data_IF_949167880948
#
_entry.id   IF_949167880948
#
_cell.length_a   1.000
_cell.length_b   1.000
_cell.length_c   1.000
_cell.angle_alpha   90.00
_cell.angle_beta   90.00
_cell.angle_gamma   90.00
#
_symmetry.space_group_name_H-M   'P 1'
#
loop_
_entity.id
_entity.type
_entity.pdbx_description
1 polymer ?
#
# COMPACT_ATOMS: atom_id res chain seq x y z
N UNK A 1 2.16 -6.60 -28.93
CA UNK A 1 3.23 -6.44 -29.89
C UNK A 1 4.69 -6.30 -28.72
N UNK A 2 5.08 -7.67 -27.97
CA UNK A 2 5.96 -8.01 -26.79
C UNK A 2 6.87 -7.01 -27.16
N UNK A 3 7.18 -6.38 -26.37
CA UNK A 3 8.61 -5.52 -26.06
C UNK A 3 9.18 -6.72 -25.44
N UNK A 4 10.48 -7.44 -26.19
CA UNK A 4 11.00 -7.99 -25.75
C UNK A 4 12.43 -6.94 -25.35
N UNK A 5 11.98 -5.78 -24.60
CA UNK A 5 13.32 -5.27 -23.76
C UNK A 5 14.05 -6.23 -22.93
N UNK A 6 15.64 -6.26 -23.27
CA UNK A 6 16.09 -7.01 -22.24
C UNK A 6 15.81 -6.67 -21.09
N UNK A 7 15.69 -7.27 -20.18
CA UNK A 7 15.53 -6.61 -18.66
C UNK A 7 17.19 -6.41 -18.31
N UNK A 8 17.01 -5.10 -17.89
CA UNK A 8 18.49 -4.59 -16.99
C UNK A 8 19.25 -5.50 -15.99
N UNK A 9 19.93 -5.79 -15.76
CA UNK A 9 20.91 -6.60 -14.85
C UNK A 9 20.92 -5.76 -14.01
N UNK A 10 19.91 -5.28 -12.66
CA UNK A 10 20.76 -4.72 -11.83
C UNK A 10 21.62 -5.84 -10.62
N UNK A 11 22.69 -5.48 -10.64
CA UNK A 11 23.66 -6.10 -9.84
C UNK A 11 23.27 -5.19 -7.98
N UNK A 12 23.06 -5.66 -7.57
CA UNK A 12 23.29 -5.73 -6.02
C UNK A 12 24.22 -6.51 -5.11
N UNK A 13 25.06 -5.05 -4.56
CA UNK A 13 26.52 -5.55 -3.68
C UNK A 13 26.50 -5.36 -2.16
N UNK A 14 26.30 -6.16 -1.51
CA UNK A 14 26.13 -6.63 -0.58
C UNK A 14 27.60 -6.60 0.29
N UNK A 15 27.83 -5.45 1.74
CA UNK A 15 28.78 -5.87 2.61
C UNK A 15 29.01 -7.12 3.24
N UNK A 16 30.06 -7.69 3.45
CA UNK A 16 29.69 -9.05 4.33
C UNK A 16 30.80 -8.19 5.94
N UNK A 17 29.84 -8.42 6.84
CA UNK A 17 30.41 -8.10 8.01
C UNK A 17 31.08 -9.17 8.59
N UNK A 18 32.49 -9.07 9.18
CA UNK A 18 33.67 -9.57 10.17
C UNK A 18 34.57 -9.96 8.90
N UNK A 19 34.39 -9.54 7.83
CA UNK A 19 35.69 -9.84 6.87
C UNK A 19 36.68 -8.33 6.95
N UNK A 20 38.31 -8.33 6.70
CA UNK A 20 38.92 -7.65 7.71
C UNK A 20 39.40 -6.14 6.20
N UNK A 21 38.54 -6.54 5.26
CA UNK A 21 38.89 -5.63 4.12
C UNK A 21 37.67 -4.58 3.34
N UNK A 22 36.68 -4.54 4.02
CA UNK A 22 35.63 -3.97 3.18
C UNK A 22 35.30 -5.12 1.99
N UNK A 23 35.60 -6.35 2.30
CA UNK A 23 35.23 -7.47 1.11
C UNK A 23 33.23 -7.12 0.61
N UNK A 24 33.02 -7.00 -0.74
CA UNK A 24 31.86 -6.93 -0.66
C UNK A 24 31.21 -8.35 -1.95
N UNK A 25 30.19 -9.01 -1.69
CA UNK A 25 29.34 -9.74 -2.88
C UNK A 25 28.34 -8.97 -3.65
N UNK A 26 28.22 -10.09 -4.72
CA UNK A 26 26.74 -9.72 -5.14
C UNK A 26 26.15 -10.93 -5.36
N UNK A 27 26.91 -12.38 -4.66
CA UNK A 27 25.54 -13.31 -4.75
C UNK A 27 25.48 -13.60 -3.48
N UNK A 28 23.83 -13.60 -2.88
CA UNK A 28 23.48 -13.88 -1.94
C UNK A 28 23.81 -14.85 -1.16
N UNK A 29 24.19 -16.18 -1.89
CA UNK A 29 24.49 -17.21 -1.17
C UNK A 29 25.91 -17.55 -0.06
N UNK A 30 26.57 -16.22 -0.98
CA UNK A 30 27.51 -15.64 0.76
C UNK A 30 27.86 -15.17 1.69
N UNK A 31 26.33 -14.96 1.81
CA UNK A 31 25.84 -13.98 3.12
C UNK A 31 25.42 -15.41 4.27
N UNK A 32 24.83 -14.84 5.59
CA UNK A 32 24.66 -16.09 6.13
C UNK A 32 23.14 -16.47 6.19
N UNK A 33 22.79 -17.25 6.61
CA UNK A 33 21.59 -17.90 6.32
C UNK A 33 20.37 -17.02 6.61
N UNK A 34 20.53 -16.27 8.17
CA UNK A 34 19.27 -15.11 8.50
C UNK A 34 19.61 -13.71 7.47
N UNK A 35 20.77 -13.71 7.38
CA UNK A 35 21.04 -12.34 5.64
C UNK A 35 20.15 -12.57 4.72
N UNK A 36 20.88 -13.95 4.19
CA UNK A 36 19.91 -14.18 3.15
C UNK A 36 18.57 -14.16 3.31
N UNK A 37 17.93 -14.91 4.29
CA UNK A 37 16.19 -14.87 4.40
C UNK A 37 15.92 -13.55 4.80
N UNK A 38 16.46 -12.54 5.43
CA UNK A 38 15.82 -11.16 5.60
C UNK A 38 16.08 -9.92 4.07
N UNK A 39 17.09 -10.72 3.12
CA UNK A 39 17.33 -9.68 1.83
C UNK A 39 16.16 -10.23 1.02
N UNK A 40 15.58 -11.10 1.37
CA UNK A 40 14.57 -11.84 0.44
C UNK A 40 13.44 -10.68 -0.33
N UNK A 41 12.65 -10.77 -1.27
CA UNK A 41 11.84 -9.96 -1.99
C UNK A 41 10.21 -10.13 -1.12
N UNK A 42 10.39 -11.60 -0.96
CA UNK A 42 9.21 -12.21 -0.24
C UNK A 42 9.32 -12.26 1.22
N UNK A 43 10.22 -11.49 2.27
CA UNK A 43 10.32 -12.02 3.30
C UNK A 43 9.62 -10.16 3.71
N UNK A 44 8.35 -10.30 4.33
CA UNK A 44 7.38 -9.36 4.82
C UNK A 44 7.36 -9.59 5.81
N UNK A 45 7.11 -8.35 6.98
CA UNK A 45 6.51 -7.80 8.05
C UNK A 45 5.79 -7.29 8.27
N UNK A 46 4.82 -7.40 9.29
CA UNK A 46 3.81 -6.49 9.70
C UNK A 46 4.12 -5.75 10.47
N UNK A 47 4.16 -4.30 10.66
CA UNK A 47 4.09 -3.26 11.58
C UNK A 47 2.99 -2.78 12.26
N UNK A 48 2.72 -1.69 12.89
CA UNK A 48 1.26 -0.64 13.41
C UNK A 48 1.28 -0.25 12.82
N UNK A 49 1.62 0.96 11.35
CA UNK A 49 1.45 1.41 10.76
C UNK A 49 1.36 0.81 9.34
N UNK A 50 2.02 -0.24 8.75
CA UNK A 50 2.28 -0.44 7.42
C UNK A 50 3.15 -2.28 6.96
N UNK A 51 2.97 -2.41 6.51
CA UNK A 51 3.52 -3.75 5.99
C UNK A 51 4.87 -3.05 5.14
N UNK A 52 6.18 -3.80 5.07
CA UNK A 52 7.26 -3.98 5.01
C UNK A 52 8.13 -4.54 4.80
N UNK A 53 8.79 -4.08 3.89
CA UNK A 53 10.61 -5.69 3.78
C UNK A 53 11.42 -4.96 4.13
N UNK A 54 12.88 -5.74 4.53
CA UNK A 54 14.15 -5.26 4.57
C UNK A 54 14.17 -4.49 3.35
N UNK A 55 15.21 -3.38 3.50
CA UNK A 55 15.64 -2.86 5.08
C UNK A 55 14.09 -1.59 5.11
N UNK A 56 12.84 -1.52 4.15
CA UNK A 56 12.39 -0.72 4.67
C UNK A 56 11.37 -0.86 6.05
N UNK A 57 11.71 -1.39 6.74
CA UNK A 57 11.64 -1.86 8.37
C UNK A 57 12.58 -1.16 8.81
N UNK A 58 13.76 -0.89 8.51
CA UNK A 58 14.78 0.00 8.81
C UNK A 58 14.43 1.63 8.74
N UNK A 59 14.00 2.82 9.68
CA UNK A 59 13.66 3.62 9.54
C UNK A 59 14.90 4.46 8.86
N UNK A 60 14.95 5.32 7.59
CA UNK A 60 15.81 6.17 6.92
C UNK A 60 16.62 6.90 8.40
N UNK A 61 17.82 7.11 7.96
CA UNK A 61 18.43 7.45 8.82
C UNK A 61 17.96 8.69 8.50
N UNK A 62 17.81 10.09 9.06
CA UNK A 62 16.90 11.06 8.87
C UNK A 62 18.21 12.12 8.63
N UNK A 63 18.37 12.57 7.05
CA UNK A 63 19.81 13.20 7.04
C UNK A 63 20.17 14.16 7.83
N UNK A 64 21.76 14.20 8.59
CA UNK A 64 21.82 15.17 9.23
C UNK A 64 21.40 16.69 9.18
N UNK A 65 21.50 17.37 8.34
CA UNK A 65 21.55 18.75 7.68
C UNK A 65 19.97 19.20 7.95
N UNK A 66 18.74 17.88 8.55
CA UNK A 66 17.42 18.26 8.98
C UNK A 66 17.00 18.50 10.27
N UNK A 67 18.57 18.38 10.75
CA UNK A 67 18.21 18.87 12.69
C UNK A 67 17.69 19.67 13.76
N UNK A 68 16.15 19.70 13.93
CA UNK A 68 15.86 20.67 14.61
C UNK A 68 16.79 20.33 16.09
N UNK A 69 17.18 21.54 16.84
CA UNK A 69 17.72 21.05 18.36
C UNK A 69 15.99 20.72 19.04
N UNK A 70 16.53 19.80 19.82
CA UNK A 70 15.85 19.30 21.00
C UNK A 70 14.53 18.08 20.54
N UNK A 71 15.46 17.34 19.60
CA UNK A 71 14.47 15.74 19.61
C UNK A 71 15.38 14.94 19.40
N UNK A 72 16.30 14.76 20.70
CA UNK A 72 17.41 13.42 20.34
C UNK A 72 16.88 12.05 20.34
N UNK A 73 16.01 11.94 20.56
CA UNK A 73 15.31 11.08 20.64
C UNK A 73 14.54 10.19 19.56
N UNK A 74 13.94 11.47 18.62
CA UNK A 74 13.73 11.30 17.13
C UNK A 74 14.81 11.17 16.07
N UNK A 75 15.47 11.39 16.65
CA UNK A 75 16.94 11.22 15.27
C UNK A 75 17.78 9.82 15.66
N UNK A 76 17.58 9.00 16.67
CA UNK A 76 17.83 7.40 16.76
C UNK A 76 17.06 6.78 15.52
N UNK A 77 15.94 7.36 15.20
CA UNK A 77 15.21 6.64 13.85
C UNK A 77 14.36 5.67 15.05
N UNK A 78 12.85 5.92 14.97
CA UNK A 78 11.86 4.69 15.76
C UNK A 78 12.42 3.72 15.73
N UNK A 79 13.39 3.09 16.88
CA UNK A 79 13.60 1.61 17.24
C UNK A 79 12.75 0.90 16.98
N UNK A 80 13.30 0.02 16.00
CA UNK A 80 12.15 -1.28 15.79
C UNK A 80 11.88 -1.76 17.02
N UNK A 81 10.16 -2.03 17.61
CA UNK A 81 9.69 -2.51 18.84
C UNK A 81 9.74 -3.97 18.11
N UNK A 82 10.57 -4.81 18.82
CA UNK A 82 10.26 -6.03 18.26
C UNK A 82 9.68 -6.94 18.56
N UNK A 83 8.50 -6.22 19.83
CA UNK A 83 7.29 -6.79 20.23
C UNK A 83 6.23 -6.23 19.06
N UNK A 84 6.44 -5.60 18.30
CA UNK A 84 5.46 -4.81 17.38
C UNK A 84 5.50 -5.58 15.65
N UNK A 85 6.92 -5.76 15.81
CA UNK A 85 7.43 -6.11 13.98
C UNK A 85 6.71 -7.63 14.74
N UNK A 86 5.88 -8.23 13.63
CA UNK A 86 5.59 -9.67 13.49
C UNK A 86 5.79 -9.81 11.85
N UNK A 87 6.31 -11.42 11.98
CA UNK A 87 6.19 -11.87 9.89
C UNK A 87 4.56 -11.59 9.54
N UNK A 88 4.78 -11.25 8.20
CA UNK A 88 3.36 -11.86 7.57
C UNK A 88 3.04 -12.54 7.06
N UNK A 89 2.62 -13.90 6.85
CA UNK A 89 3.11 -15.16 5.98
C UNK A 89 1.73 -15.16 4.67
N UNK A 90 0.99 -14.56 4.75
CA UNK A 90 0.19 -13.56 3.72
C UNK A 90 0.79 -12.92 2.90
N UNK A 91 1.31 -12.24 3.14
CA UNK A 91 1.73 -11.21 2.18
C UNK A 91 2.95 -11.69 1.70
N UNK A 92 4.16 -12.80 2.75
CA UNK A 92 5.03 -13.67 1.96
C UNK A 92 4.67 -14.54 1.22
N UNK A 93 3.66 -15.32 1.10
CA UNK A 93 2.58 -16.21 0.47
C UNK A 93 2.66 -15.24 -1.08
N UNK A 94 1.98 -14.47 -0.54
CA UNK A 94 1.45 -13.79 -2.04
C UNK A 94 2.79 -13.16 -2.84
N UNK A 95 3.73 -12.35 -1.85
CA UNK A 95 5.14 -12.04 -2.71
C UNK A 95 5.79 -13.41 -3.13
N UNK A 96 5.59 -14.46 -2.68
CA UNK A 96 6.20 -15.39 -3.10
C UNK A 96 6.08 -15.74 -4.60
N UNK A 97 4.59 -15.98 -4.91
CA UNK A 97 4.00 -16.00 -6.12
C UNK A 97 4.03 -15.23 -6.51
N UNK A 98 3.98 -14.12 -6.65
CA UNK A 98 4.44 -13.19 -7.93
C UNK A 98 5.72 -12.95 -7.89
N UNK A 99 6.76 -13.07 -7.20
CA UNK A 99 8.09 -13.31 -7.60
C UNK A 99 8.24 -14.58 -9.03
N UNK A 100 7.41 -15.28 -8.15
CA UNK A 100 7.75 -16.78 -9.28
C UNK A 100 7.23 -16.56 -10.92
N UNK A 101 5.87 -15.68 -10.79
CA UNK A 101 5.36 -15.40 -12.01
C UNK A 101 6.32 -14.16 -12.77
N UNK A 102 7.41 -13.60 -12.02
CA UNK A 102 8.08 -12.78 -12.91
C UNK A 102 9.51 -13.50 -13.65
N UNK A 103 9.36 -14.94 -13.17
CA UNK A 103 10.95 -15.34 -13.11
C UNK A 103 12.46 -14.78 -12.06
N UNK A 104 11.73 -14.52 -11.36
CA UNK A 104 12.46 -13.99 -9.98
C UNK A 104 12.41 -14.56 -8.41
N UNK A 105 12.22 -15.67 -8.52
CA UNK A 105 11.91 -16.08 -6.95
C UNK A 105 12.33 -16.08 -5.73
N UNK A 106 13.94 -15.65 -6.49
CA UNK A 106 14.93 -15.51 -5.77
C UNK A 106 14.85 -13.82 -5.79
N UNK A 107 14.91 -13.10 -5.72
CA UNK A 107 15.01 -11.82 -5.96
C UNK A 107 15.08 -11.21 -4.67
N UNK A 108 15.80 -10.23 -4.31
CA UNK A 108 16.22 -9.58 -3.04
C UNK A 108 15.23 -8.02 -3.22
N UNK A 109 15.07 -7.85 -2.20
CA UNK A 109 13.72 -6.61 -1.93
C UNK A 109 15.03 -5.23 -2.44
N UNK A 110 16.64 -5.21 -2.25
CA UNK A 110 17.56 -4.12 -2.90
C UNK A 110 17.10 -4.59 -4.40
N UNK A 111 17.05 -5.44 -5.53
CA UNK A 111 16.83 -5.58 -6.61
C UNK A 111 15.32 -4.98 -6.71
N UNK A 112 14.60 -5.32 -6.21
CA UNK A 112 13.37 -5.10 -6.51
C UNK A 112 12.57 -3.46 -5.91
N UNK A 113 13.76 -2.93 -4.70
CA UNK A 113 13.67 -1.02 -4.75
C UNK A 113 14.18 -1.04 -6.25
N UNK A 114 15.28 -1.51 -6.64
CA UNK A 114 15.75 -0.41 -7.78
C UNK A 114 15.44 -0.12 -8.92
N UNK A 115 13.97 -1.18 -8.73
CA UNK A 115 13.29 -0.86 -10.23
C UNK A 115 11.88 0.30 -9.62
N UNK A 116 11.94 1.12 -8.30
CA UNK A 116 11.72 2.46 -8.25
C UNK A 116 10.63 2.90 -8.19
N UNK A 117 9.30 1.86 -8.13
CA UNK A 117 8.17 1.69 -7.76
C UNK A 117 7.56 2.05 -9.10
N UNK A 118 8.15 1.10 -10.39
CA UNK A 118 7.72 0.97 -11.36
C UNK A 118 6.84 0.14 -11.36
N UNK A 119 6.52 -0.41 -11.19
CA UNK A 119 4.88 -1.01 -10.76
C UNK A 119 3.70 -0.69 -10.95
N UNK A 120 2.53 -1.38 -11.93
CA UNK A 120 1.25 -1.05 -12.07
C UNK A 120 0.47 -2.24 -11.81
N UNK A 121 -0.25 -2.24 -10.92
CA UNK A 121 -0.75 -3.81 -11.24
C UNK A 121 -1.80 -3.94 -12.58
N UNK A 122 -1.39 -5.07 -13.15
CA UNK A 122 -1.51 -5.38 -14.72
C UNK A 122 -3.36 -5.84 -14.79
N UNK A 123 -4.35 -5.57 -13.51
CA UNK A 123 -5.48 -6.28 -12.99
C UNK A 123 -6.07 -5.00 -13.02
N UNK A 124 -5.68 -4.12 -12.72
CA UNK A 124 -5.98 -2.60 -12.63
C UNK A 124 -5.53 -1.62 -13.30
N UNK A 125 -6.29 -1.22 -14.55
CA UNK A 125 -6.15 -0.28 -15.80
C UNK A 125 -5.70 0.70 -15.16
N UNK A 126 -6.36 1.61 -14.18
CA UNK A 126 -6.19 2.54 -13.37
C UNK A 126 -4.61 2.79 -12.52
N UNK A 127 -4.75 1.43 -11.98
CA UNK A 127 -3.72 1.74 -10.75
C UNK A 127 -2.48 2.79 -11.11
N UNK A 128 -1.74 3.61 -10.01
CA UNK A 128 -0.94 4.37 -9.98
C UNK A 128 0.25 2.93 -10.02
N UNK A 129 1.74 3.69 -10.89
CA UNK A 129 2.99 3.18 -10.10
C UNK A 129 3.04 2.78 -8.57
N UNK A 130 3.38 1.98 -7.69
CA UNK A 130 3.77 1.39 -6.76
C UNK A 130 4.67 1.05 -6.62
N UNK A 131 5.33 0.54 -5.64
CA UNK A 131 6.63 0.29 -5.04
C UNK A 131 6.36 -1.35 -4.98
N UNK A 132 7.31 -2.12 -4.67
CA UNK A 132 6.86 -3.58 -4.53
C UNK A 132 5.86 -4.11 -3.39
N UNK A 133 6.44 -3.15 -2.78
CA UNK A 133 5.73 -4.00 -1.04
C UNK A 133 4.23 -3.15 -1.33
N UNK A 134 4.13 -2.09 -1.64
CA UNK A 134 2.51 -1.86 -2.13
C UNK A 134 1.71 -2.60 -3.18
N UNK A 135 2.91 -3.17 -4.14
CA UNK A 135 1.96 -4.15 -4.93
C UNK A 135 1.50 -5.53 -4.75
N UNK A 136 2.35 -5.79 -3.64
CA UNK A 136 2.32 -6.93 -2.78
C UNK A 136 1.10 -6.58 -1.51
N UNK A 137 1.11 -5.48 -0.97
CA UNK A 137 -0.22 -5.16 -0.19
C UNK A 137 -1.24 -5.23 -0.90
N UNK A 138 -1.29 -4.31 -2.11
CA UNK A 138 -2.59 -4.35 -2.74
C UNK A 138 -3.25 -5.79 -3.12
N UNK A 139 -2.20 -6.82 -3.47
CA UNK A 139 -2.62 -8.05 -3.98
C UNK A 139 -3.54 -8.75 -2.48
N UNK A 140 -2.98 -8.65 -1.72
CA UNK A 140 -2.82 -8.97 0.14
C UNK A 140 -4.65 -8.39 0.15
N UNK A 141 -4.72 -7.30 0.30
CA UNK A 141 -6.04 -6.42 0.12
C UNK A 141 -6.97 -6.86 -0.29
N UNK A 142 -7.06 -6.82 -1.73
CA UNK A 142 -7.84 -7.61 -2.71
C UNK A 142 -8.37 -9.01 -2.04
N UNK A 143 -7.35 -9.86 -1.85
CA UNK A 143 -7.50 -11.12 -1.75
C UNK A 143 -8.54 -11.15 -0.16
N UNK A 144 -8.11 -10.60 0.85
CA UNK A 144 -9.00 -10.35 1.76
C UNK A 144 -10.21 -9.71 1.90
N UNK A 145 -10.29 -8.74 1.04
CA UNK A 145 -12.12 -8.38 0.82
C UNK A 145 -12.60 -9.50 0.11
N UNK A 146 -12.14 -9.83 -1.10
CA UNK A 146 -13.06 -10.95 -1.86
C UNK A 146 -13.25 -12.02 -0.35
N UNK A 147 -12.51 -12.34 0.29
CA UNK A 147 -12.42 -13.24 1.39
C UNK A 147 -13.73 -13.01 2.09
N UNK A 148 -13.57 -11.89 2.23
CA UNK A 148 -14.99 -11.24 3.60
C UNK A 148 -16.37 -11.03 2.98
N UNK A 149 -16.07 -10.54 1.67
CA UNK A 149 -17.49 -10.35 1.10
C UNK A 149 -17.84 -11.70 0.45
N UNK A 150 -17.02 -13.02 0.58
CA UNK A 150 -17.92 -14.36 0.44
C UNK A 150 -18.29 -14.86 1.85
N UNK A 151 -17.82 -14.43 3.08
CA UNK A 151 -18.51 -15.02 4.41
C UNK A 151 -19.73 -13.61 4.52
N UNK A 152 -19.81 -12.62 4.14
CA UNK A 152 -20.84 -11.53 3.77
C UNK A 152 -21.79 -12.41 3.65
N UNK A 153 -21.82 -12.94 1.82
CA UNK A 153 -22.79 -13.67 1.50
C UNK A 153 -23.28 -14.96 1.95
N UNK A 154 -22.52 -15.90 2.14
CA UNK A 154 -22.99 -16.83 2.95
C UNK A 154 -23.71 -16.95 3.97
N UNK A 155 -23.32 -15.66 4.66
CA UNK A 155 -24.23 -15.34 6.18
C UNK A 155 -25.42 -14.80 5.64
N UNK A 156 -25.57 -14.26 4.50
CA UNK A 156 -26.66 -13.21 4.13
C UNK A 156 -27.20 -13.62 2.78
N UNK A 157 -27.76 -14.69 1.99
CA UNK A 157 -27.88 -15.12 0.57
C UNK A 157 -28.72 -14.11 0.10
N UNK A 158 -29.73 -13.30 0.97
CA UNK A 158 -30.68 -12.13 0.12
C UNK A 158 -30.21 -10.70 -0.09
N UNK A 159 -28.60 -10.55 0.50
CA UNK A 159 -27.33 -10.11 -0.25
C UNK A 159 -26.92 -10.06 -1.08
N UNK A 160 -27.85 -9.75 -2.83
CA UNK A 160 -27.47 -9.61 -3.92
C UNK A 160 -26.53 -9.06 -4.34
N UNK A 161 -24.96 -9.81 -3.14
CA UNK A 161 -23.73 -8.91 -3.42
C UNK A 161 -23.24 -9.96 -4.79
N UNK A 162 -22.60 -9.25 -5.62
CA UNK A 162 -21.74 -9.64 -6.52
C UNK A 162 -20.37 -8.74 -5.95
N UNK A 163 -19.46 -10.08 -6.03
CA UNK A 163 -17.74 -9.31 -5.58
C UNK A 163 -16.91 -10.04 -6.32
N UNK A 164 -16.42 -10.65 -7.67
CA UNK A 164 -15.54 -11.15 -8.43
C UNK A 164 -13.96 -10.89 -7.46
N UNK A 165 -13.32 -11.82 -7.43
CA UNK A 165 -12.16 -12.46 -6.95
C UNK A 165 -11.07 -11.90 -8.33
N UNK A 166 -10.99 -10.50 -8.67
CA UNK A 166 -10.55 -9.78 -9.71
C UNK A 166 -8.77 -10.16 -9.35
N UNK A 167 -8.21 -10.26 -8.09
CA UNK A 167 -6.91 -10.57 -7.74
C UNK A 167 -6.14 -11.88 -7.37
N UNK A 168 -7.01 -13.18 -8.24
CA UNK A 168 -6.41 -14.13 -7.87
C UNK A 168 -5.21 -14.74 -8.61
N UNK A 169 -4.08 -15.28 -7.66
CA UNK A 169 -3.30 -15.35 -7.81
C UNK A 169 -3.12 -17.09 -8.44
N UNK A 170 -4.04 -17.57 -8.37
CA UNK A 170 -4.09 -19.22 -9.15
C UNK A 170 -3.68 -19.18 -10.66
N UNK A 171 -2.88 -20.32 -11.18
CA UNK A 171 -1.79 -20.32 -12.01
C UNK A 171 -2.73 -20.45 -13.73
N UNK A 172 -4.26 -20.63 -13.73
CA UNK A 172 -5.05 -20.33 -14.29
C UNK A 172 -6.00 -19.26 -15.43
N UNK A 173 -5.14 -18.17 -14.47
CA UNK A 173 -5.49 -16.63 -14.30
C UNK A 173 -4.19 -16.35 -15.67
N UNK A 174 -4.12 -16.10 -16.84
CA UNK A 174 -3.22 -15.40 -17.69
C UNK A 174 -3.47 -14.23 -17.22
N UNK A 175 -3.90 -13.45 -16.98
CA UNK A 175 -4.04 -12.05 -16.79
C UNK A 175 -2.47 -11.52 -15.99
N UNK A 176 -1.78 -10.54 -16.66
CA UNK A 176 -0.98 -9.97 -16.54
C UNK A 176 -1.11 -9.39 -14.85
N UNK A 177 -0.14 -9.96 -13.77
CA UNK A 177 -0.49 -9.48 -12.54
C UNK A 177 0.29 -7.90 -12.49
N UNK A 178 1.29 -7.70 -12.87
CA UNK A 178 1.90 -6.13 -13.31
C UNK A 178 2.41 -5.96 -14.54
N UNK A 179 2.23 -4.57 -14.77
CA UNK A 179 2.96 -4.16 -15.70
C UNK A 179 4.16 -3.38 -15.04
N UNK A 180 5.36 -3.48 -15.79
CA UNK A 180 6.77 -2.94 -15.21
C UNK A 180 6.87 -1.73 -16.50
N UNK A 181 6.90 -0.63 -15.44
CA UNK A 181 6.93 0.98 -16.49
C UNK A 181 8.73 1.35 -16.55
N UNK A 182 8.98 2.23 -17.55
CA UNK A 182 10.00 2.89 -17.30
C UNK A 182 9.85 3.97 -16.33
N UNK A 183 11.34 4.75 -16.02
CA UNK A 183 10.83 5.30 -14.69
C UNK A 183 10.49 6.93 -15.79
N UNK A 184 10.30 6.97 -17.04
CA UNK A 184 9.60 7.58 -17.86
C UNK A 184 8.38 8.27 -17.37
N UNK A 185 7.84 6.50 -18.15
CA UNK A 185 6.34 5.94 -18.11
C UNK A 185 5.52 6.60 -16.37
N UNK A 186 6.26 6.16 -15.84
CA UNK A 186 5.86 6.22 -14.07
C UNK A 186 5.84 7.55 -13.79
N UNK A 187 6.84 8.50 -14.23
CA UNK A 187 6.68 9.92 -14.36
C UNK A 187 6.10 10.56 -14.62
N UNK A 188 5.47 10.12 -16.35
CA UNK A 188 4.82 11.10 -17.11
C UNK A 188 2.74 10.83 -16.21
N UNK A 189 2.94 9.05 -15.99
CA UNK A 189 1.65 8.99 -15.11
C UNK A 189 1.30 9.48 -13.71
N UNK A 190 2.78 9.87 -13.00
CA UNK A 190 1.97 10.23 -11.57
C UNK A 190 1.71 11.81 -11.81
N UNK A 191 2.61 12.94 -12.94
CA UNK A 191 2.27 13.57 -13.17
C UNK A 191 0.95 13.93 -13.87
N UNK A 192 0.54 12.77 -14.54
CA UNK A 192 -0.89 13.81 -15.01
C UNK A 192 -1.73 13.59 -13.97
N UNK A 193 -1.48 12.71 -13.06
CA UNK A 193 -2.55 12.27 -11.95
C UNK A 193 -2.37 13.21 -11.20
N UNK A 194 -1.39 14.21 -10.76
CA UNK A 194 -1.23 15.43 -9.77
C UNK A 194 -1.60 16.87 -10.20
N UNK A 195 -1.97 17.14 -11.86
CA UNK A 195 -2.58 18.11 -12.12
C UNK A 195 -3.43 18.43 -12.10
N UNK A 196 -4.56 16.94 -12.27
CA UNK A 196 -6.38 17.29 -11.88
C UNK A 196 -6.09 17.21 -10.18
N UNK A 197 -7.33 17.90 -10.05
CA UNK A 197 -8.39 17.46 -8.61
C UNK A 197 -9.00 16.68 -9.35
N UNK A 198 -8.44 15.18 -8.24
CA UNK A 198 -9.34 13.92 -8.67
C UNK A 198 -9.68 13.65 -7.15
N UNK A 199 -11.31 13.59 -7.36
CA UNK A 199 -12.45 13.51 -6.05
C UNK A 199 -11.74 12.06 -5.77
N UNK A 200 -12.11 11.63 -4.03
CA UNK A 200 -11.80 10.22 -4.02
C UNK A 200 -13.13 9.86 -3.90
N UNK A 201 -13.18 8.50 -4.60
CA UNK A 201 -15.00 8.09 -4.63
C UNK A 201 -15.39 6.73 -3.72
N UNK A 202 -16.31 6.12 -3.21
CA UNK A 202 -16.64 4.96 -2.42
C UNK A 202 -17.78 4.45 -3.11
N UNK A 203 -17.25 2.75 -3.48
CA UNK A 203 -18.26 1.80 -3.67
C UNK A 203 -19.34 1.88 -2.79
N UNK A 204 -20.60 1.95 -3.01
CA UNK A 204 -21.79 2.00 -1.86
C UNK A 204 -22.00 0.52 -2.03
N UNK A 205 -21.16 -0.18 -2.75
CA UNK A 205 -21.78 -1.95 -2.92
C UNK A 205 -20.57 -2.65 -1.91
N UNK A 206 -19.39 -2.11 -1.83
CA UNK A 206 -18.19 -2.19 -0.59
C UNK A 206 -18.46 -1.69 0.96
N UNK A 207 -19.17 -0.70 0.91
CA UNK A 207 -19.89 -0.12 2.07
C UNK A 207 -21.16 -0.91 2.34
N UNK A 208 -21.79 -1.18 1.86
CA UNK A 208 -22.77 -2.33 2.62
C UNK A 208 -22.31 -3.50 3.04
N UNK A 209 -21.17 -4.20 3.01
CA UNK A 209 -20.38 -5.55 3.32
C UNK A 209 -19.35 -5.02 4.11
N UNK A 210 -19.18 -3.79 5.00
CA UNK A 210 -18.28 -2.99 5.71
C UNK A 210 -16.26 -2.56 5.15
N UNK A 211 -16.89 -3.22 3.92
CA UNK A 211 -15.18 -2.97 3.18
C UNK A 211 -15.28 -1.19 2.78
N UNK A 212 -14.10 -0.92 3.25
CA UNK A 212 -13.99 0.86 2.81
C UNK A 212 -13.03 0.65 1.58
N UNK A 213 -13.68 0.96 0.89
CA UNK A 213 -13.03 1.60 -0.61
C UNK A 213 -13.14 2.47 -1.27
N UNK A 214 -12.17 3.05 -1.74
CA UNK A 214 -11.56 4.03 -1.87
C UNK A 214 -10.64 3.93 -3.50
N UNK A 215 -11.47 5.02 -4.53
CA UNK A 215 -10.72 5.04 -5.68
C UNK A 215 -10.41 6.35 -5.95
N UNK A 216 -9.53 6.67 -6.83
CA UNK A 216 -9.55 8.29 -7.36
C UNK A 216 -10.76 8.55 -8.65
N UNK A 217 -11.35 9.65 -8.78
CA UNK A 217 -12.09 9.25 -9.96
C UNK A 217 -11.32 10.49 -10.84
N UNK A 218 -10.70 9.68 -11.69
CA UNK A 218 -10.30 10.19 -13.46
C UNK A 218 -11.46 10.73 -14.69
N UNK A 219 -11.96 12.01 -14.23
CA UNK A 219 -12.65 12.48 -14.78
C UNK A 219 -11.51 13.17 -15.71
N UNK A 220 -11.75 13.46 -17.67
CA UNK A 220 -11.31 13.46 -18.19
C UNK A 220 -11.05 13.28 -19.65
N UNK A 221 -10.07 13.95 -20.50
CA UNK A 221 -10.16 13.33 -21.96
C UNK A 221 -8.93 12.15 -22.20
N UNK A 222 -9.08 11.82 -20.82
CA UNK A 222 -8.13 10.25 -20.92
C UNK A 222 -8.97 9.17 -21.40
N UNK A 223 -8.14 8.43 -22.31
CA UNK A 223 -8.45 7.33 -22.76
C UNK A 223 -8.69 6.49 -21.68
N UNK A 224 -8.52 6.61 -20.25
CA UNK A 224 -8.20 5.85 -19.29
C UNK A 224 -9.93 5.53 -18.23
N UNK A 225 -10.51 4.74 -18.41
CA UNK A 225 -11.88 4.14 -17.45
C UNK A 225 -11.04 4.66 -16.24
N UNK A 226 -12.10 5.57 -15.54
CA UNK A 226 -12.06 5.82 -13.79
C UNK A 226 -12.23 4.65 -12.63
N UNK A 227 -10.95 4.76 -12.07
CA UNK A 227 -10.62 3.65 -11.35
C UNK A 227 -12.28 2.86 -10.64
N UNK A 228 -12.91 4.28 -9.82
CA UNK A 228 -14.23 3.55 -9.71
C UNK A 228 -15.34 3.03 -10.47
N UNK A 229 -15.26 3.14 -11.36
CA UNK A 229 -15.99 2.76 -12.66
C UNK A 229 -15.19 1.40 -13.26
N UNK A 230 -14.13 1.18 -13.01
CA UNK A 230 -13.58 -0.06 -13.43
C UNK A 230 -13.88 -1.00 -12.34
N UNK A 231 -13.54 -0.63 -11.27
CA UNK A 231 -13.99 -1.31 -9.90
C UNK A 231 -15.43 -2.10 -9.43
N UNK A 232 -16.17 -1.28 -10.22
CA UNK A 232 -17.31 -1.85 -10.33
C UNK A 232 -18.53 -2.20 -11.47
N UNK A 233 -17.54 -2.12 -12.46
CA UNK A 233 -17.48 -3.39 -13.51
C UNK A 233 -16.60 -4.92 -13.04
N UNK A 234 -16.05 -4.55 -12.87
CA UNK A 234 -15.01 -5.94 -12.72
C UNK A 234 -15.44 -6.71 -11.59
N UNK A 235 -15.54 -5.85 -10.31
CA UNK A 235 -15.62 -6.88 -8.83
C UNK A 235 -16.87 -6.52 -8.66
N UNK A 236 -17.78 -5.71 -9.08
CA UNK A 236 -19.64 -5.84 -8.84
C UNK A 236 -20.35 -6.26 -9.94
N UNK A 237 -19.89 -6.46 -11.13
CA UNK A 237 -20.22 -7.11 -13.08
C UNK A 237 -21.53 -5.81 -12.91
N UNK A 238 -21.36 -4.35 -12.46
CA UNK A 238 -22.01 -3.32 -12.77
C UNK A 238 -21.68 -2.68 -14.07
N UNK A 239 -22.45 -2.73 -15.47
CA UNK A 239 -22.08 -2.36 -16.61
C UNK A 239 -22.41 -0.97 -16.92
N UNK A 240 -23.45 -0.29 -16.06
CA UNK A 240 -23.52 1.26 -16.23
C UNK A 240 -23.31 1.64 -14.63
N UNK A 241 -22.58 2.47 -14.31
CA UNK A 241 -22.93 3.33 -12.89
C UNK A 241 -23.13 4.26 -12.76
N UNK A 242 -23.64 4.75 -11.81
CA UNK A 242 -24.89 5.41 -11.34
C UNK A 242 -24.50 5.93 -10.26
N UNK A 243 -24.12 7.71 -10.39
CA UNK A 243 -23.56 8.45 -8.80
C UNK A 243 -24.45 8.59 -8.17
N UNK A 244 -24.17 8.28 -6.60
CA UNK A 244 -25.27 8.63 -5.76
C UNK A 244 -25.90 6.82 -5.64
N UNK A 245 -26.09 6.36 -6.22
CA UNK A 245 -26.44 4.77 -6.26
C UNK A 245 -25.41 3.60 -6.22
N UNK A 246 -24.64 3.74 -7.01
CA UNK A 246 -23.37 2.74 -7.11
C UNK A 246 -21.84 3.48 -6.39
N UNK A 247 -21.61 4.44 -6.79
CA UNK A 247 -20.47 5.10 -6.12
C UNK A 247 -20.74 6.74 -5.39
N UNK A 248 -20.51 7.07 -4.34
CA UNK A 248 -20.44 8.33 -4.30
C UNK A 248 -18.84 9.30 -3.58
N UNK A 249 -19.02 10.43 -4.06
CA UNK A 249 -17.55 11.12 -3.78
C UNK A 249 -17.17 11.31 -2.12
N UNK A 250 -16.52 10.92 -1.38
CA UNK A 250 -15.67 10.79 -0.07
C UNK A 250 -15.90 12.03 0.37
N UNK A 251 -17.05 12.21 1.46
CA UNK A 251 -17.11 13.03 2.14
C UNK A 251 -15.97 13.04 3.25
N UNK A 252 -14.84 13.68 3.75
CA UNK A 252 -14.10 14.10 4.38
C UNK A 252 -15.02 13.97 5.53
N UNK A 253 -15.51 13.28 6.89
CA UNK A 253 -16.01 13.91 8.26
C UNK A 253 -14.95 14.59 8.76
N UNK A 254 -15.24 16.20 8.20
CA UNK A 254 -14.45 17.15 9.31
C UNK A 254 -15.16 16.78 10.86
N UNK A 255 -16.16 16.09 11.30
CA UNK A 255 -16.90 15.78 12.37
C UNK A 255 -16.18 15.14 13.47
N UNK A 256 -15.50 15.69 14.05
CA UNK A 256 -15.46 15.15 15.52
C UNK A 256 -14.00 15.45 16.11
N UNK A 257 -13.58 16.68 15.61
CA UNK A 257 -12.44 17.46 16.92
C UNK A 257 -14.00 18.67 17.17
N UNK A 258 -14.25 17.83 18.63
CA UNK A 258 -15.72 18.76 19.10
C UNK A 258 -14.46 20.01 20.01
N UNK A 259 -14.60 21.05 19.84
CA UNK A 259 -13.98 22.43 20.55
C UNK A 259 -14.75 22.11 21.62
N UNK A 260 -14.05 21.43 22.35
CA UNK A 260 -14.37 21.43 24.24
C UNK A 260 -14.24 22.91 24.59
N UNK A 261 -14.70 24.07 24.46
CA UNK A 261 -14.97 25.16 25.13
C UNK A 261 -15.92 24.85 26.10
N UNK A 262 -15.24 23.76 27.32
CA UNK A 262 -15.94 24.15 28.16
C UNK A 262 -15.02 25.30 28.65
N UNK A 263 -15.49 26.69 28.40
CA UNK A 263 -15.05 27.43 29.39
C UNK A 263 -15.52 27.26 30.54
N UNK A 264 -15.16 27.01 32.17
CA UNK A 264 -15.61 26.34 33.01
C UNK A 264 -15.58 28.26 33.96
N UNK A 265 -16.67 28.64 33.46
CA UNK A 265 -17.47 30.16 34.46
C UNK A 265 -16.86 29.94 35.81
N UNK A 266 -15.72 29.78 36.27
CA UNK A 266 -15.20 30.01 37.61
C UNK A 266 -16.10 31.07 38.46
N UNK A 267 -17.54 31.03 38.95
CA UNK A 267 -18.24 32.02 39.55
C UNK A 267 -17.50 32.20 40.97
N UNK A 268 -16.75 33.08 41.14
CA UNK A 268 -15.58 33.43 42.35
C UNK A 268 -17.44 34.19 42.90
N UNK A 269 -18.31 33.81 43.64
CA UNK A 269 -18.95 34.17 44.66
C UNK A 269 -17.94 35.21 45.55
N UNK A 270 -18.33 36.40 45.79
CA UNK A 270 -17.89 37.19 46.90
C UNK A 270 -19.19 37.82 47.12
N UNK A 271 -19.45 37.73 48.10
CA UNK A 271 -20.22 38.45 49.30
C UNK A 271 -19.85 38.63 50.40
N UNK A 272 -19.10 39.96 50.33
CA UNK A 272 -18.96 40.19 52.09
C UNK A 272 -19.82 41.01 52.31
N UNK A 273 -20.04 41.10 53.43
CA UNK A 273 -21.01 42.32 54.90
C UNK A 273 -22.05 42.40 54.53
N UNK A 274 -23.08 42.38 55.75
CA UNK A 274 -23.66 43.88 56.21
C UNK A 274 -24.41 43.26 57.26
N UNK A 275 -23.35 44.09 58.87
CA UNK A 275 -24.20 44.87 60.15
C UNK A 275 -25.43 44.41 60.71
N UNK A 276 -25.93 44.06 61.42
CA UNK A 276 -26.37 44.94 62.52
C UNK A 276 -25.87 44.24 64.17
#
# INVERSE_FOLDING_TARGET
MSVHGGNPSIKVTFWIPGYPSGTTTTNLADLSPNLQFLLRADTIFKGESSNSNYPNIVPPLVPFNRMMPGAEELYLGVRWDRGKLKRDDESMAISKELLARVGKPDATSAEMRALRGNFQCGRCTSALPVSWDRLVHHFGREEAQWKLSQLIKEADPELHLVYNRTHSLDPENNQPFAHFLTPEESADRMLQVSTYDMPLMRCLGCVDVGIDSQYLDLHGDFDIDSPILEHLREVHNVSSPIPGFHYREWEWDVTDSDPSDGDVDDESDSEDEIEM
#
